data_IF_719601902203
#
_entry.id   IF_719601902203
#
_cell.length_a   1.000
_cell.length_b   1.000
_cell.length_c   1.000
_cell.angle_alpha   90.00
_cell.angle_beta   90.00
_cell.angle_gamma   90.00
#
_symmetry.space_group_name_H-M   'P 1'
#
loop_
_entity.id
_entity.type
_entity.pdbx_description
1 polymer ?
#
# COMPACT_ATOMS: atom_id res chain seq x y z
N UNK A 1 -3.44 -63.62 0.39
CA UNK A 1 -4.01 -62.12 0.05
C UNK A 1 -3.83 -61.19 1.39
N UNK A 2 -3.08 -60.28 1.18
CA UNK A 2 -2.88 -59.24 2.68
C UNK A 2 -3.81 -58.26 2.37
N UNK A 3 -4.99 -57.99 3.59
CA UNK A 3 -5.84 -56.93 3.84
C UNK A 3 -5.12 -55.85 4.35
N UNK A 4 -4.38 -55.13 3.44
CA UNK A 4 -4.35 -53.57 4.57
C UNK A 4 -5.49 -52.40 3.94
N UNK A 5 -6.00 -52.10 4.48
CA UNK A 5 -6.78 -50.84 4.76
C UNK A 5 -7.25 -50.80 5.72
N UNK A 6 -7.32 -50.02 7.22
CA UNK A 6 -7.98 -48.76 7.60
C UNK A 6 -7.16 -47.60 7.99
N UNK A 7 -6.25 -47.41 7.67
CA UNK A 7 -5.69 -45.62 8.05
C UNK A 7 -5.88 -45.10 7.23
N UNK A 8 -5.68 -44.86 6.00
CA UNK A 8 -6.14 -44.29 4.92
C UNK A 8 -7.60 -43.63 5.33
N UNK A 9 -8.15 -44.01 5.77
CA UNK A 9 -9.68 -43.33 6.32
C UNK A 9 -9.82 -42.52 7.19
N UNK A 10 -9.11 -42.68 8.24
CA UNK A 10 -8.92 -41.73 9.38
C UNK A 10 -8.06 -40.34 9.21
N UNK A 11 -6.90 -40.49 8.41
CA UNK A 11 -6.54 -39.08 7.49
C UNK A 11 -7.18 -38.16 6.75
N UNK A 12 -8.29 -38.53 6.24
CA UNK A 12 -9.21 -38.17 5.17
C UNK A 12 -10.29 -37.34 6.07
N UNK A 13 -10.50 -37.60 7.12
CA UNK A 13 -11.68 -37.69 7.87
C UNK A 13 -10.69 -36.27 8.84
N UNK A 14 -9.88 -35.97 9.19
CA UNK A 14 -8.70 -35.11 9.69
C UNK A 14 -8.59 -33.74 9.18
N UNK A 15 -8.36 -34.30 7.74
CA UNK A 15 -8.37 -33.36 6.50
C UNK A 15 -9.70 -32.23 5.81
N UNK A 16 -10.57 -32.22 6.70
CA UNK A 16 -12.12 -31.58 6.22
C UNK A 16 -12.06 -30.67 7.45
N UNK A 17 -11.43 -30.58 8.27
CA UNK A 17 -11.83 -29.98 9.60
C UNK A 17 -11.37 -28.94 9.64
N UNK A 18 -10.62 -27.99 8.69
CA UNK A 18 -9.86 -27.09 8.32
C UNK A 18 -10.67 -26.25 7.50
N UNK A 19 -12.01 -26.08 6.96
CA UNK A 19 -12.68 -25.20 6.70
C UNK A 19 -13.74 -24.58 7.44
N UNK A 20 -14.12 -24.52 8.17
CA UNK A 20 -14.40 -23.87 9.03
C UNK A 20 -13.58 -22.63 10.12
N UNK A 21 -13.17 -21.35 9.31
CA UNK A 21 -13.05 -19.87 9.78
C UNK A 21 -14.65 -19.95 9.95
N UNK A 22 -15.51 -20.23 11.20
CA UNK A 22 -16.49 -19.48 11.93
C UNK A 22 -16.02 -18.23 11.80
N UNK A 23 -17.00 -16.99 11.32
CA UNK A 23 -16.84 -15.94 11.04
C UNK A 23 -17.60 -15.89 13.32
N UNK A 24 -16.70 -15.60 13.60
CA UNK A 24 -17.34 -15.48 14.62
C UNK A 24 -17.87 -14.33 15.54
N UNK A 25 -19.15 -14.50 15.41
CA UNK A 25 -20.04 -13.30 16.14
C UNK A 25 -19.16 -12.58 17.27
N UNK A 26 -19.42 -11.78 17.45
CA UNK A 26 -18.78 -10.69 18.44
C UNK A 26 -20.08 -9.91 19.31
N UNK A 27 -19.95 -10.16 20.46
CA UNK A 27 -21.09 -9.16 21.14
C UNK A 27 -20.27 -8.10 22.05
N UNK A 28 -20.45 -6.89 22.29
CA UNK A 28 -19.80 -6.00 22.77
C UNK A 28 -20.61 -4.64 23.05
N UNK A 29 -20.34 -3.77 23.76
CA UNK A 29 -21.05 -2.69 24.12
C UNK A 29 -20.56 -1.60 23.24
N UNK A 30 -21.57 -0.54 22.51
CA UNK A 30 -20.70 0.47 21.58
C UNK A 30 -20.46 1.89 22.68
N UNK A 31 -19.21 1.90 23.33
CA UNK A 31 -18.61 2.69 24.02
C UNK A 31 -18.25 4.47 23.26
N UNK A 32 -18.14 4.57 22.20
CA UNK A 32 -17.56 5.75 21.57
C UNK A 32 -18.01 5.20 20.07
N UNK A 33 -18.32 6.80 19.38
CA UNK A 33 -18.46 6.56 18.05
C UNK A 33 -17.77 7.77 17.04
N UNK A 34 -16.80 7.07 16.35
CA UNK A 34 -15.53 8.18 16.16
C UNK A 34 -16.07 8.79 14.99
N UNK A 35 -16.85 8.51 14.14
CA UNK A 35 -17.57 9.35 12.68
C UNK A 35 -18.33 8.46 12.72
N UNK A 36 -19.37 8.63 11.35
CA UNK A 36 -20.23 8.48 10.72
C UNK A 36 -20.56 6.93 10.17
N UNK A 37 -19.68 6.69 10.51
CA UNK A 37 -19.30 4.72 9.90
C UNK A 37 -18.17 4.17 10.94
N UNK A 38 -18.13 4.74 11.69
CA UNK A 38 -16.63 4.23 12.80
C UNK A 38 -17.16 4.18 14.20
N UNK A 39 -17.44 3.08 14.66
CA UNK A 39 -17.30 2.77 16.10
C UNK A 39 -16.41 2.29 16.93
N UNK A 40 -16.57 2.65 18.40
CA UNK A 40 -15.69 0.94 19.42
C UNK A 40 -16.57 0.62 20.46
N UNK A 41 -16.07 -0.28 20.27
CA UNK A 41 -16.95 -1.45 20.86
C UNK A 41 -16.46 -2.07 22.24
N UNK A 42 -16.85 -2.28 23.14
CA UNK A 42 -16.11 -3.32 24.05
C UNK A 42 -16.79 -4.86 24.43
N UNK A 43 -16.45 -5.63 24.23
CA UNK A 43 -16.99 -6.87 24.40
C UNK A 43 -16.75 -7.28 25.34
N UNK A 44 -17.36 -8.25 26.33
CA UNK A 44 -17.46 -9.02 27.61
C UNK A 44 -15.72 -9.42 28.18
N UNK A 45 -15.10 -10.21 26.96
CA UNK A 45 -13.96 -10.39 27.30
C UNK A 45 -12.69 -8.61 27.49
N UNK A 46 -13.02 -7.35 27.31
CA UNK A 46 -12.39 -6.63 27.99
C UNK A 46 -11.92 -5.25 26.99
N UNK A 47 -11.33 -5.89 25.95
CA UNK A 47 -10.22 -5.22 24.89
C UNK A 47 -11.31 -4.43 23.79
N UNK A 48 -11.12 -3.20 24.20
CA UNK A 48 -11.85 -2.57 23.13
C UNK A 48 -11.54 -2.55 22.02
N UNK A 49 -12.07 -2.57 20.89
CA UNK A 49 -11.91 -3.18 19.15
C UNK A 49 -12.91 -1.55 18.14
N UNK A 50 -11.74 -1.28 17.69
CA UNK A 50 -12.56 -0.13 16.50
C UNK A 50 -12.92 -0.70 15.42
N UNK A 51 -14.51 -0.62 14.95
CA UNK A 51 -15.25 -1.46 13.75
C UNK A 51 -15.78 -0.47 13.01
N UNK A 52 -15.85 -0.77 11.71
CA UNK A 52 -16.17 0.09 10.36
C UNK A 52 -16.99 -0.31 9.88
N UNK A 53 -18.48 -0.14 9.90
CA UNK A 53 -19.43 -0.37 8.93
C UNK A 53 -19.03 -0.60 7.60
N UNK A 54 -19.53 -1.96 7.09
CA UNK A 54 -19.49 -2.10 5.82
C UNK A 54 -20.76 -2.11 4.72
N UNK A 55 -19.75 -1.69 3.86
CA UNK A 55 -20.89 -1.71 2.22
C UNK A 55 -21.14 -0.10 2.66
N UNK A 56 -21.33 0.85 3.26
CA UNK A 56 -21.64 2.11 3.29
C UNK A 56 -20.60 3.22 3.25
N UNK A 57 -21.16 4.41 3.02
CA UNK A 57 -20.00 5.59 2.32
C UNK A 57 -20.55 6.94 3.20
N UNK A 58 -20.08 7.77 4.08
CA UNK A 58 -20.88 8.71 4.62
C UNK A 58 -20.48 10.05 4.11
N UNK A 59 -20.89 11.34 4.08
CA UNK A 59 -20.43 12.49 3.71
C UNK A 59 -19.11 12.64 4.44
N UNK A 60 -17.57 13.35 3.54
CA UNK A 60 -16.78 14.33 4.13
C UNK A 60 -16.96 14.89 5.03
N UNK A 61 -15.75 15.47 5.44
CA UNK A 61 -16.01 16.02 6.43
C UNK A 61 -16.25 17.70 5.70
N UNK A 62 -16.24 18.02 4.85
CA UNK A 62 -16.40 18.94 3.83
C UNK A 62 -17.53 19.28 3.41
N UNK A 63 -18.15 17.82 3.68
CA UNK A 63 -19.86 17.87 2.66
C UNK A 63 -21.11 18.12 3.68
N UNK A 64 -22.35 18.39 3.53
CA UNK A 64 -23.01 18.49 4.32
C UNK A 64 -23.64 17.42 4.95
N UNK A 65 -24.17 17.48 5.97
CA UNK A 65 -24.73 16.47 7.04
C UNK A 65 -23.69 15.65 7.78
N UNK A 66 -22.28 15.99 7.95
CA UNK A 66 -21.23 15.23 8.01
C UNK A 66 -21.45 14.74 9.35
N UNK A 67 -21.78 16.21 10.18
CA UNK A 67 -21.87 15.96 11.81
C UNK A 67 -23.10 15.43 12.18
N UNK A 68 -24.49 15.85 11.26
CA UNK A 68 -25.84 14.63 11.75
C UNK A 68 -25.81 13.38 11.08
N UNK A 69 -24.83 13.00 10.28
CA UNK A 69 -24.82 11.77 10.37
C UNK A 69 -23.73 11.01 10.77
N UNK A 70 -23.05 11.66 11.76
CA UNK A 70 -21.82 10.89 12.96
C UNK A 70 -22.99 10.79 14.15
N UNK A 71 -24.67 11.90 14.24
CA UNK A 71 -24.74 12.24 15.45
C UNK A 71 -26.08 10.99 15.43
N UNK A 72 -26.08 10.76 14.26
CA UNK A 72 -27.32 9.78 13.96
C UNK A 72 -26.96 8.35 14.44
N UNK A 73 -25.77 8.05 13.86
CA UNK A 73 -24.95 6.77 14.48
C UNK A 73 -24.39 6.65 15.55
N UNK A 74 -24.61 7.79 16.18
CA UNK A 74 -24.51 7.94 17.63
C UNK A 74 -25.65 7.91 18.86
N UNK A 75 -26.55 8.52 18.01
CA UNK A 75 -28.53 8.43 18.45
C UNK A 75 -28.68 6.74 18.46
N UNK A 76 -28.19 5.70 16.96
CA UNK A 76 -28.68 4.64 17.08
C UNK A 76 -27.96 3.52 17.75
N UNK A 77 -26.45 3.82 18.18
CA UNK A 77 -25.41 2.87 18.63
C UNK A 77 -24.54 3.31 19.80
N UNK A 78 -24.83 4.35 20.74
CA UNK A 78 -23.78 5.15 21.52
C UNK A 78 -25.12 4.13 22.94
N UNK A 79 -23.89 3.24 23.64
CA UNK A 79 -24.45 2.10 24.95
C UNK A 79 -25.15 1.19 24.77
N UNK A 80 -25.50 0.96 23.02
CA UNK A 80 -26.07 0.02 23.14
C UNK A 80 -24.87 -1.68 22.96
N UNK A 81 -25.62 -2.74 22.86
CA UNK A 81 -24.97 -3.89 22.85
C UNK A 81 -25.61 -4.08 21.63
N UNK A 82 -24.17 -4.34 20.80
CA UNK A 82 -24.54 -5.19 19.07
C UNK A 82 -23.58 -6.59 18.95
N UNK A 83 -24.39 -6.93 17.98
CA UNK A 83 -23.64 -7.81 17.25
C UNK A 83 -22.78 -7.50 16.29
N UNK A 84 -21.44 -8.57 16.22
CA UNK A 84 -20.72 -7.49 15.24
C UNK A 84 -20.10 -8.81 14.21
N UNK A 85 -20.26 -8.90 13.06
CA UNK A 85 -19.56 -10.18 11.94
C UNK A 85 -18.60 -9.33 11.38
N UNK A 86 -17.19 -10.10 11.74
CA UNK A 86 -16.15 -9.26 10.83
C UNK A 86 -15.91 -10.38 9.38
N UNK A 87 -15.67 -9.19 8.53
CA UNK A 87 -15.23 -9.41 7.16
C UNK A 87 -13.83 -9.14 7.04
N UNK A 88 -13.23 -8.05 7.46
CA UNK A 88 -11.88 -7.80 7.64
C UNK A 88 -11.00 -7.11 8.14
N UNK A 89 -9.93 -6.16 7.99
CA UNK A 89 -8.84 -6.22 8.72
C UNK A 89 -8.21 -5.27 8.47
N UNK A 90 -8.34 -3.82 8.94
CA UNK A 90 -7.17 -2.82 8.30
C UNK A 90 -6.47 -2.31 9.38
N UNK A 91 -5.20 -1.16 9.12
CA UNK A 91 -4.34 -1.34 10.12
C UNK A 91 -4.33 -0.61 11.09
N UNK A 92 -5.75 -0.42 11.17
CA UNK A 92 -6.28 0.46 12.70
C UNK A 92 -7.78 -0.20 13.87
N UNK A 93 -8.37 -0.76 12.37
CA UNK A 93 -9.76 -0.74 12.99
C UNK A 93 -9.86 -2.28 12.10
N UNK A 94 -11.22 -2.99 12.34
CA UNK A 94 -12.20 -4.32 11.82
C UNK A 94 -13.10 -3.81 11.22
N UNK A 95 -13.45 -4.09 9.30
CA UNK A 95 -14.44 -3.68 8.85
C UNK A 95 -15.43 -5.29 8.93
N UNK A 96 -16.28 -5.05 8.99
CA UNK A 96 -17.69 -5.97 9.02
C UNK A 96 -19.15 -4.72 8.78
N UNK A 97 -20.14 -6.36 9.55
CA UNK A 97 -21.26 -5.82 9.71
C UNK A 97 -21.85 -5.99 11.06
N UNK A 98 -22.52 -4.63 11.74
CA UNK A 98 -23.17 -4.29 12.93
C UNK A 98 -24.43 -4.65 13.24
N UNK A 99 -25.11 -5.06 13.95
CA UNK A 99 -26.46 -6.20 14.30
C UNK A 99 -26.74 -5.14 15.50
N UNK A 100 -27.75 -4.51 15.34
CA UNK A 100 -28.66 -3.91 16.89
C UNK A 100 -29.59 -4.50 16.45
N UNK A 101 -30.76 -5.43 17.77
CA UNK A 101 -31.39 -6.21 17.59
C UNK A 101 -31.84 -7.02 16.62
N UNK A 102 -31.01 -7.61 15.89
CA UNK A 102 -31.40 -8.18 14.67
C UNK A 102 -31.09 -7.49 13.41
N UNK A 103 -30.86 -6.26 13.43
CA UNK A 103 -30.95 -5.15 12.15
C UNK A 103 -29.60 -4.59 11.52
N UNK A 104 -29.57 -4.52 10.82
CA UNK A 104 -28.32 -4.59 9.99
C UNK A 104 -27.80 -3.02 9.97
N UNK A 105 -27.26 -2.08 10.90
CA UNK A 105 -26.81 -0.89 10.75
C UNK A 105 -26.44 -0.08 9.46
N UNK A 106 -25.65 -0.93 8.83
CA UNK A 106 -25.49 -0.09 7.32
C UNK A 106 -26.32 -0.20 6.56
N UNK A 107 -27.64 -1.36 6.39
CA UNK A 107 -29.00 -0.90 5.61
C UNK A 107 -29.51 0.08 6.31
N UNK A 108 -29.90 0.32 7.37
CA UNK A 108 -30.68 1.63 8.58
C UNK A 108 -30.17 2.62 7.94
N UNK A 109 -28.45 2.77 8.28
CA UNK A 109 -28.13 4.11 7.73
C UNK A 109 -28.57 4.29 6.73
N UNK A 110 -28.24 3.90 5.26
CA UNK A 110 -28.75 3.73 4.13
C UNK A 110 -30.09 4.35 4.17
N UNK A 111 -31.31 3.68 4.83
CA UNK A 111 -32.58 3.67 4.35
C UNK A 111 -33.23 5.24 5.16
N UNK A 112 -31.98 5.71 6.16
CA UNK A 112 -32.43 6.58 6.81
C UNK A 112 -31.65 7.86 6.14
N UNK A 113 -31.05 7.51 4.65
CA UNK A 113 -30.17 9.03 3.92
C UNK A 113 -29.28 9.29 4.89
N UNK A 114 -28.57 8.62 5.41
CA UNK A 114 -27.65 9.11 6.47
C UNK A 114 -26.28 8.55 5.59
N UNK A 115 -26.38 7.30 4.73
CA UNK A 115 -25.13 6.71 4.04
C UNK A 115 -25.34 6.61 2.24
N UNK A 116 -25.05 6.50 1.94
CA UNK A 116 -25.08 5.62 0.48
C UNK A 116 -24.30 4.36 0.57
N UNK A 117 -24.96 3.41 -0.27
CA UNK A 117 -24.17 2.44 -0.78
C UNK A 117 -23.37 2.12 -1.75
N UNK A 118 -22.08 1.57 -0.75
CA UNK A 118 -20.69 1.73 -1.04
C UNK A 118 -20.20 0.62 -2.45
N UNK A 119 -20.07 1.75 -3.36
CA UNK A 119 -19.74 1.45 -5.08
C UNK A 119 -18.24 0.33 -4.95
N UNK A 120 -17.69 0.97 -4.05
CA UNK A 120 -16.60 -0.09 -4.07
C UNK A 120 -16.43 -1.05 -3.67
N UNK A 121 -17.55 -1.35 -2.83
CA UNK A 121 -17.72 -2.72 -2.08
C UNK A 121 -18.72 -3.48 -2.65
N UNK A 122 -19.62 -3.41 -3.06
CA UNK A 122 -20.65 -3.42 -4.05
C UNK A 122 -20.09 -5.05 -4.72
N UNK A 123 -18.85 -4.64 -5.54
CA UNK A 123 -18.16 -6.36 -5.96
C UNK A 123 -17.49 -7.12 -5.59
N UNK A 124 -18.06 -7.17 -4.24
CA UNK A 124 -17.65 -8.50 -3.69
C UNK A 124 -19.18 -8.91 -2.40
N UNK A 125 -19.77 -8.44 -3.05
CA UNK A 125 -21.67 -8.47 -1.63
C UNK A 125 -21.68 -9.45 -2.67
N UNK A 126 -22.69 -10.27 -1.50
CA UNK A 126 -23.48 -11.27 -2.71
C UNK A 126 -24.67 -10.86 -2.98
N UNK A 127 -24.69 -11.49 -4.09
CA UNK A 127 -25.96 -11.02 -5.10
C UNK A 127 -27.67 -10.89 -4.13
N UNK A 128 -27.61 -11.77 -3.62
CA UNK A 128 -29.36 -11.38 -2.73
C UNK A 128 -29.11 -10.22 -1.93
N UNK A 129 -28.21 -9.87 -1.01
CA UNK A 129 -27.25 -9.27 -0.22
C UNK A 129 -27.71 -7.71 -0.51
N UNK A 130 -27.26 -7.44 -1.88
CA UNK A 130 -26.80 -6.03 -2.23
C UNK A 130 -28.08 -5.73 -2.72
N UNK A 131 -28.93 -6.64 -2.92
CA UNK A 131 -30.26 -6.20 -3.36
C UNK A 131 -31.35 -5.28 -2.33
N UNK A 132 -31.20 -5.84 -1.46
CA UNK A 132 -32.05 -5.30 0.56
C UNK A 132 -31.18 -3.71 0.42
N UNK A 133 -29.55 -3.53 0.43
CA UNK A 133 -29.12 -2.13 0.36
C UNK A 133 -29.58 -1.08 -1.22
N UNK A 134 -29.96 -1.88 -1.77
CA UNK A 134 -30.09 -1.10 -3.23
C UNK A 134 -31.73 -0.82 -3.00
N UNK A 135 -32.44 -1.86 -2.62
CA UNK A 135 -34.00 -0.85 -2.05
C UNK A 135 -33.74 -0.41 -1.08
N UNK A 136 -32.91 -0.05 -0.05
CA UNK A 136 -33.04 0.57 0.99
C UNK A 136 -32.62 2.40 0.93
N UNK A 137 -32.10 2.05 -0.01
CA UNK A 137 -31.15 3.55 -0.97
C UNK A 137 -32.33 3.95 -2.06
N UNK A 138 -32.96 3.55 -2.73
CA UNK A 138 -34.23 3.58 -3.40
C UNK A 138 -35.23 4.38 -2.98
N UNK A 139 -35.39 3.44 -1.50
CA UNK A 139 -36.33 4.23 -0.83
C UNK A 139 -36.20 5.81 -0.06
N UNK A 140 -35.02 5.52 0.61
CA UNK A 140 -34.45 7.32 1.20
C UNK A 140 -34.41 7.90 0.31
N UNK A 141 -34.35 7.63 -1.20
CA UNK A 141 -34.22 8.67 -2.18
C UNK A 141 -35.49 8.94 -2.59
N UNK A 142 -36.34 8.12 -2.93
CA UNK A 142 -37.70 8.49 -3.08
C UNK A 142 -38.52 9.24 -2.39
N UNK A 143 -38.14 8.95 -1.00
CA UNK A 143 -38.15 9.89 0.24
C UNK A 143 -37.63 11.30 0.54
N UNK A 144 -36.59 11.31 -0.14
CA UNK A 144 -35.83 12.27 -0.65
C UNK A 144 -34.96 12.41 0.96
N UNK A 145 -34.88 11.29 1.93
CA UNK A 145 -34.25 11.55 3.04
C UNK A 145 -32.26 11.99 2.84
N UNK A 146 -31.65 12.63 4.11
CA UNK A 146 -31.13 12.83 4.77
C UNK A 146 -29.80 13.00 3.59
N UNK A 147 -28.97 12.63 3.11
CA UNK A 147 -28.26 12.86 1.66
C UNK A 147 -28.74 13.28 0.51
N UNK A 148 -30.07 12.69 0.35
CA UNK A 148 -30.86 12.69 -0.91
C UNK A 148 -31.70 13.96 -0.48
N UNK A 149 -31.88 14.49 -0.04
CA UNK A 149 -32.90 15.63 -0.26
C UNK A 149 -31.88 17.38 0.03
N UNK A 150 -30.51 16.98 -0.03
CA UNK A 150 -29.99 18.22 -1.10
C UNK A 150 -29.25 18.12 -1.92
N UNK A 151 -29.97 18.61 -2.89
CA UNK A 151 -29.88 18.86 -4.39
C UNK A 151 -28.45 19.19 -5.03
N UNK A 152 -28.35 18.31 -5.81
CA UNK A 152 -26.74 18.32 -6.05
C UNK A 152 -25.76 17.56 -4.88
N UNK A 153 -26.08 16.68 -3.93
CA UNK A 153 -25.31 16.39 -3.23
C UNK A 153 -24.60 14.90 -3.93
N UNK A 154 -23.37 15.08 -4.01
CA UNK A 154 -22.84 13.94 -4.65
C UNK A 154 -22.29 12.98 -3.51
N UNK A 155 -22.55 11.53 -3.90
CA UNK A 155 -21.75 10.97 -3.24
C UNK A 155 -20.03 10.55 -2.51
N UNK A 156 -19.94 10.03 -1.56
CA UNK A 156 -18.51 10.83 -0.83
C UNK A 156 -17.28 10.51 -2.27
N UNK A 157 -17.77 9.59 -2.48
CA UNK A 157 -16.45 8.91 -3.91
C UNK A 157 -16.58 9.77 -5.17
N UNK A 158 -17.30 9.89 -5.37
CA UNK A 158 -17.89 11.12 -6.28
C UNK A 158 -16.90 12.58 -5.86
N UNK A 159 -17.48 12.67 -4.51
CA UNK A 159 -16.83 13.96 -3.99
C UNK A 159 -15.20 14.60 -4.05
N UNK A 160 -14.96 13.21 -3.41
CA UNK A 160 -13.35 12.86 -3.54
C UNK A 160 -13.19 12.71 -4.93
N UNK A 161 -13.42 12.32 -6.36
CA UNK A 161 -12.48 12.51 -7.19
C UNK A 161 -12.69 13.67 -7.70
N UNK A 162 -13.23 14.51 -7.57
CA UNK A 162 -13.83 15.84 -8.13
C UNK A 162 -12.52 16.74 -7.25
N UNK A 163 -12.34 16.81 -5.94
CA UNK A 163 -11.13 17.39 -5.32
C UNK A 163 -9.69 17.14 -5.78
N UNK A 164 -9.97 15.81 -6.30
CA UNK A 164 -8.47 14.90 -6.54
C UNK A 164 -8.25 15.59 -8.52
N UNK A 165 -9.47 15.69 -9.20
CA UNK A 165 -9.48 16.46 -10.39
C UNK A 165 -8.74 18.17 -10.42
N UNK A 166 -9.59 18.71 -9.30
CA UNK A 166 -9.22 20.01 -9.34
C UNK A 166 -7.87 20.40 -8.76
N UNK A 167 -7.14 19.41 -7.33
CA UNK A 167 -5.82 19.50 -6.92
C UNK A 167 -4.98 19.23 -8.04
N UNK A 168 -5.07 17.93 -8.70
CA UNK A 168 -4.35 17.97 -10.48
C UNK A 168 -4.31 18.84 -11.43
N UNK A 169 -5.71 19.31 -11.63
CA UNK A 169 -5.11 20.89 -12.63
C UNK A 169 -4.69 22.22 -12.22
N UNK A 170 -4.94 22.02 -10.93
CA UNK A 170 -4.75 23.81 -10.14
C UNK A 170 -2.47 23.33 -10.30
N UNK A 171 -2.11 21.87 -10.05
CA UNK A 171 -0.67 21.61 -9.85
C UNK A 171 -0.27 21.67 -11.48
N UNK A 172 -1.06 21.59 -12.10
CA UNK A 172 -0.62 21.35 -13.73
C UNK A 172 -0.47 22.87 -14.10
N UNK A 173 -1.30 23.59 -13.28
CA UNK A 173 -1.06 24.95 -13.87
C UNK A 173 -0.24 25.77 -13.33
N UNK A 174 0.53 25.48 -12.22
CA UNK A 174 1.50 25.72 -11.36
C UNK A 174 2.51 25.31 -11.85
N UNK A 175 2.66 23.80 -12.45
CA UNK A 175 3.46 23.27 -13.07
C UNK A 175 4.02 24.18 -14.51
N UNK A 176 2.88 24.71 -15.09
CA UNK A 176 3.06 25.63 -16.36
C UNK A 176 3.40 27.00 -16.31
N UNK A 177 3.11 27.51 -15.22
CA UNK A 177 3.62 28.70 -14.12
C UNK A 177 4.98 28.83 -14.14
N UNK A 178 5.49 27.72 -13.16
CA UNK A 178 6.88 27.76 -12.59
C UNK A 178 7.91 27.47 -14.40
N UNK A 179 7.56 26.52 -15.02
CA UNK A 179 8.16 26.26 -16.49
C UNK A 179 8.08 27.70 -17.33
N UNK A 180 7.33 28.10 -17.17
CA UNK A 180 7.06 29.95 -18.17
C UNK A 180 8.01 30.87 -17.59
N UNK A 181 7.97 30.76 -15.94
CA UNK A 181 9.16 31.26 -15.36
C UNK A 181 10.49 30.97 -15.33
N UNK A 182 10.96 29.83 -15.14
CA UNK A 182 12.26 28.87 -15.92
C UNK A 182 12.63 28.96 -16.98
N UNK A 183 11.51 29.17 -18.21
CA UNK A 183 12.40 29.72 -19.45
C UNK A 183 11.81 31.64 -19.55
N UNK A 184 11.39 32.19 -18.63
CA UNK A 184 12.19 33.40 -19.01
C UNK A 184 13.38 33.60 -18.18
N UNK A 185 13.79 32.69 -17.36
CA UNK A 185 15.23 33.22 -16.69
C UNK A 185 16.08 32.30 -17.13
N UNK A 186 15.69 31.50 -18.43
CA UNK A 186 17.12 30.29 -19.21
C UNK A 186 17.37 31.39 -20.26
N UNK A 187 16.24 32.16 -20.81
CA UNK A 187 16.06 33.18 -22.01
C UNK A 187 16.86 34.66 -21.52
N UNK A 188 17.17 34.85 -20.25
CA UNK A 188 18.22 35.63 -19.92
C UNK A 188 19.18 35.81 -19.68
N UNK A 189 19.65 34.09 -19.68
CA UNK A 189 21.10 33.75 -19.44
C UNK A 189 21.80 33.39 -20.77
N UNK A 190 22.93 33.69 -20.98
CA UNK A 190 23.99 33.59 -22.11
C UNK A 190 24.13 32.42 -22.66
N UNK A 191 23.71 31.92 -23.65
CA UNK A 191 23.89 30.62 -24.04
C UNK A 191 24.87 29.67 -24.55
N UNK A 192 24.99 27.98 -23.89
CA UNK A 192 25.98 27.71 -23.32
C UNK A 192 26.51 27.23 -25.25
N UNK A 193 27.51 26.68 -25.78
CA UNK A 193 27.90 25.82 -26.67
C UNK A 193 27.66 24.44 -26.35
N UNK A 194 26.91 23.82 -27.54
CA UNK A 194 26.13 22.90 -27.71
C UNK A 194 26.86 21.84 -28.21
N UNK A 195 26.92 20.69 -27.00
CA UNK A 195 26.96 19.41 -27.81
C UNK A 195 26.04 18.02 -27.31
N UNK A 196 25.59 17.76 -28.79
CA UNK A 196 24.78 16.91 -28.67
C UNK A 196 24.59 15.56 -28.29
N UNK A 197 23.44 14.92 -28.00
CA UNK A 197 23.32 13.48 -28.01
C UNK A 197 22.21 12.69 -28.42
N UNK A 198 22.19 11.79 -28.82
CA UNK A 198 20.84 11.49 -29.45
C UNK A 198 20.01 9.90 -28.69
N UNK A 199 19.02 9.71 -28.17
CA UNK A 199 18.21 9.10 -28.61
C UNK A 199 17.35 8.07 -27.49
N UNK A 200 16.00 8.44 -27.34
CA UNK A 200 14.94 8.06 -26.73
C UNK A 200 14.47 6.42 -27.38
N UNK A 201 14.34 5.50 -26.16
CA UNK A 201 13.22 3.93 -26.95
C UNK A 201 12.90 4.00 -26.28
N UNK A 202 11.51 4.20 -26.19
CA UNK A 202 10.07 4.45 -25.26
C UNK A 202 9.84 3.11 -24.05
N UNK A 203 9.83 3.63 -22.71
CA UNK A 203 9.44 3.24 -21.69
C UNK A 203 7.94 3.19 -20.68
N UNK A 204 7.77 1.86 -20.81
CA UNK A 204 6.41 2.32 -19.51
C UNK A 204 7.03 3.18 -18.16
N UNK A 205 7.02 4.23 -18.66
CA UNK A 205 7.65 5.34 -17.73
C UNK A 205 7.15 4.99 -16.15
N UNK A 206 7.87 4.78 -15.31
CA UNK A 206 7.86 5.14 -13.76
C UNK A 206 8.93 4.33 -13.21
N UNK A 207 8.98 3.22 -13.09
CA UNK A 207 9.78 2.16 -12.27
C UNK A 207 10.55 0.58 -12.78
N UNK A 208 10.38 0.79 -13.63
CA UNK A 208 10.91 -0.43 -14.81
C UNK A 208 12.09 -0.83 -14.24
N UNK A 209 12.60 -2.00 -14.57
CA UNK A 209 14.38 -2.25 -14.67
C UNK A 209 15.64 -1.15 -15.43
N UNK A 210 14.96 -1.19 -16.15
CA UNK A 210 15.92 0.45 -16.85
C UNK A 210 16.30 1.81 -16.14
N UNK A 211 15.29 1.81 -15.33
CA UNK A 211 15.54 3.19 -14.16
C UNK A 211 16.64 2.73 -13.01
N UNK A 212 17.05 1.42 -13.14
CA UNK A 212 17.68 0.87 -12.27
C UNK A 212 18.52 -0.04 -12.70
N UNK A 213 18.87 0.19 -13.77
CA UNK A 213 20.25 -0.82 -14.19
C UNK A 213 21.95 -0.25 -14.11
N UNK A 214 21.55 1.37 -14.13
CA UNK A 214 22.65 1.69 -13.94
C UNK A 214 22.77 2.45 -12.31
N UNK A 215 23.99 2.90 -12.00
CA UNK A 215 24.42 3.41 -11.06
C UNK A 215 23.41 4.63 -10.70
N UNK A 216 22.84 4.64 -9.62
CA UNK A 216 22.03 6.20 -9.19
C UNK A 216 23.00 7.42 -9.60
N UNK A 217 24.17 7.50 -9.88
CA UNK A 217 25.18 8.70 -9.79
C UNK A 217 25.42 9.09 -11.44
N UNK A 218 24.37 8.18 -12.41
CA UNK A 218 24.21 8.66 -14.05
C UNK A 218 23.03 9.34 -14.01
N UNK A 219 21.83 9.45 -13.64
CA UNK A 219 20.51 9.55 -13.62
C UNK A 219 20.00 10.50 -12.52
N UNK A 220 20.07 10.64 -11.09
CA UNK A 220 19.80 10.92 -10.10
C UNK A 220 21.19 12.15 -9.88
N UNK A 221 20.29 12.96 -8.89
CA UNK A 221 21.40 14.21 -8.30
C UNK A 221 21.85 13.55 -7.07
N UNK A 222 22.64 14.31 -6.57
CA UNK A 222 23.21 14.06 -5.21
C UNK A 222 22.38 14.22 -4.18
N UNK A 223 21.94 13.71 -3.14
CA UNK A 223 20.87 14.44 -1.95
C UNK A 223 21.94 15.76 -0.97
N UNK A 224 21.72 16.48 -1.18
CA UNK A 224 22.64 17.69 -0.22
C UNK A 224 22.22 17.28 1.55
N UNK A 225 23.68 17.28 1.90
CA UNK A 225 23.55 16.99 3.65
C UNK A 225 23.99 15.43 3.67
N UNK A 226 23.36 14.48 2.69
CA UNK A 226 23.91 13.36 3.23
C UNK A 226 25.09 12.78 2.30
N UNK A 227 25.66 11.69 2.34
CA UNK A 227 26.81 11.22 1.84
C UNK A 227 26.67 9.88 0.50
N UNK A 228 25.45 9.45 0.65
CA UNK A 228 25.05 8.48 0.13
C UNK A 228 23.87 8.11 -0.15
N UNK A 229 22.98 9.56 -0.73
CA UNK A 229 21.33 9.27 -1.08
C UNK A 229 21.68 10.14 -2.62
N UNK A 230 20.82 9.88 -3.46
CA UNK A 230 20.02 10.27 -4.79
C UNK A 230 18.78 10.26 -4.74
N UNK A 231 19.08 12.18 -4.94
CA UNK A 231 17.19 12.19 -5.75
C UNK A 231 16.63 12.51 -7.48
N UNK A 232 15.91 11.97 -7.64
CA UNK A 232 15.11 12.16 -8.60
C UNK A 232 13.49 11.84 -8.92
N UNK A 233 13.64 12.34 -9.92
CA UNK A 233 11.45 12.01 -10.38
C UNK A 233 11.96 11.03 -12.00
N UNK A 234 10.67 10.16 -11.78
CA UNK A 234 10.29 9.39 -12.94
C UNK A 234 10.45 9.97 -14.35
N UNK A 235 10.44 9.50 -14.96
CA UNK A 235 10.50 10.32 -16.63
C UNK A 235 9.45 11.05 -16.50
N UNK A 236 8.08 10.72 -16.52
CA UNK A 236 6.72 11.08 -16.51
C UNK A 236 6.52 12.43 -15.03
N UNK A 237 7.37 11.90 -14.25
CA UNK A 237 7.55 13.34 -12.73
C UNK A 237 6.15 13.13 -12.21
N UNK A 238 6.01 12.13 -11.97
CA UNK A 238 4.47 11.40 -11.30
C UNK A 238 4.82 10.64 -10.15
N UNK A 239 6.08 10.32 -9.97
CA UNK A 239 6.81 9.96 -8.54
C UNK A 239 8.46 10.90 -8.42
N UNK A 240 8.39 11.35 -6.94
CA UNK A 240 9.51 11.17 -6.94
C UNK A 240 10.30 10.05 -6.06
N UNK A 241 11.52 9.70 -6.03
CA UNK A 241 12.10 9.13 -5.23
C UNK A 241 13.85 9.69 -4.20
N UNK A 242 14.04 9.33 -3.41
CA UNK A 242 15.48 8.78 -2.95
C UNK A 242 15.88 7.83 -2.52
N UNK A 243 17.12 7.40 -3.26
CA UNK A 243 17.73 5.77 -3.79
C UNK A 243 19.34 5.59 -3.33
N UNK A 244 19.47 4.66 -2.24
CA UNK A 244 20.73 5.02 -1.49
C UNK A 244 21.80 4.84 -3.11
N UNK A 245 23.04 5.04 -2.35
CA UNK A 245 24.34 4.24 -3.51
C UNK A 245 24.10 3.10 -3.58
N UNK A 246 25.07 2.20 -4.46
CA UNK A 246 24.94 1.05 -4.71
C UNK A 246 25.46 0.42 -3.61
N UNK A 247 25.61 -0.85 -2.90
CA UNK A 247 26.42 -1.86 -2.41
C UNK A 247 26.60 -3.11 -3.21
N UNK A 248 27.59 -3.59 -2.77
CA UNK A 248 27.97 -5.05 -3.79
C UNK A 248 28.01 -6.38 -2.76
N UNK A 249 26.81 -6.91 -2.07
CA UNK A 249 26.86 -8.07 -1.60
C UNK A 249 27.35 -8.99 -2.20
N UNK A 250 28.39 -10.08 -1.99
CA UNK A 250 28.94 -11.12 -2.55
C UNK A 250 28.18 -12.25 -2.16
N UNK A 251 27.53 -13.22 -2.77
CA UNK A 251 26.20 -13.90 -2.75
C UNK A 251 26.72 -15.57 -3.31
N UNK A 252 27.01 -16.33 -1.96
CA UNK A 252 26.86 -18.08 -2.58
C UNK A 252 26.20 -19.06 -2.70
N UNK A 253 26.50 -19.86 -3.25
CA UNK A 253 25.71 -21.55 -3.19
C UNK A 253 26.45 -21.82 -3.56
N UNK A 254 27.14 -23.29 -2.71
CA UNK A 254 28.00 -24.03 -2.60
C UNK A 254 29.58 -23.22 -3.68
N UNK A 255 30.24 -23.78 -4.40
CA UNK A 255 31.08 -23.30 -5.37
C UNK A 255 31.46 -21.76 -5.64
N UNK A 256 29.61 -21.35 -6.59
CA UNK A 256 29.20 -20.48 -7.11
C UNK A 256 29.47 -19.30 -6.13
N UNK A 257 29.69 -18.12 -6.77
CA UNK A 257 29.48 -16.75 -6.36
C UNK A 257 29.32 -15.82 -7.37
N UNK A 258 28.08 -14.93 -6.73
CA UNK A 258 27.48 -13.77 -7.24
C UNK A 258 27.60 -12.22 -6.69
N UNK A 259 27.92 -11.79 -7.56
CA UNK A 259 27.97 -10.12 -6.99
C UNK A 259 26.52 -9.85 -7.50
N UNK A 260 25.73 -8.85 -6.15
CA UNK A 260 24.36 -8.71 -6.75
C UNK A 260 24.67 -6.86 -5.97
N UNK A 261 24.39 -6.47 -6.90
CA UNK A 261 23.79 -4.92 -6.61
C UNK A 261 22.75 -4.64 -5.49
N UNK A 262 22.20 -4.21 -4.40
CA UNK A 262 21.58 -4.21 -3.11
C UNK A 262 21.32 -2.63 -3.14
N UNK A 263 20.25 -2.15 -3.40
CA UNK A 263 19.97 -0.61 -2.80
C UNK A 263 18.41 -0.49 -1.97
N UNK A 264 18.24 0.58 -1.77
CA UNK A 264 16.61 0.61 -1.29
C UNK A 264 16.47 2.01 -1.46
N UNK A 265 15.16 2.13 -1.91
CA UNK A 265 14.66 3.30 -2.31
C UNK A 265 13.12 3.85 -2.10
N UNK A 266 13.39 5.14 -1.31
CA UNK A 266 12.00 5.27 -0.97
C UNK A 266 11.00 6.07 -2.34
N UNK A 267 9.80 5.66 -2.53
CA UNK A 267 9.67 6.57 -3.27
C UNK A 267 8.16 7.02 -2.79
N UNK A 268 7.82 8.85 -3.00
CA UNK A 268 6.74 8.79 -2.85
C UNK A 268 6.18 9.52 -4.20
N UNK A 269 5.00 9.49 -4.01
CA UNK A 269 3.93 9.59 -4.83
C UNK A 269 3.29 10.95 -5.16
N UNK A 270 4.00 12.01 -5.28
CA UNK A 270 3.59 13.82 -5.95
C UNK A 270 3.51 14.29 -4.51
N UNK A 271 4.18 15.20 -3.78
CA UNK A 271 4.58 16.45 -3.02
C UNK A 271 5.01 15.73 -2.02
N UNK A 272 5.91 15.94 -1.32
CA UNK A 272 7.37 15.48 -0.57
C UNK A 272 6.55 15.61 1.38
N UNK A 273 5.23 15.81 1.11
CA UNK A 273 4.48 15.85 2.35
C UNK A 273 3.08 15.19 2.23
N UNK A 274 3.09 13.98 1.67
CA UNK A 274 1.18 13.14 1.90
C UNK A 274 1.94 11.88 2.68
N UNK A 275 1.67 12.35 3.78
CA UNK A 275 1.76 10.68 4.80
C UNK A 275 1.12 9.01 4.06
N UNK A 276 0.01 9.24 3.55
CA UNK A 276 -0.33 8.05 2.91
C UNK A 276 0.01 7.80 1.33
N UNK A 277 1.17 8.57 0.62
CA UNK A 277 1.23 7.58 -0.64
C UNK A 277 2.97 7.91 -0.23
N UNK A 278 2.98 6.85 0.51
CA UNK A 278 5.21 6.40 0.32
C UNK A 278 5.35 4.74 0.44
N UNK A 279 6.31 4.22 0.05
CA UNK A 279 6.81 2.90 -0.29
C UNK A 279 8.17 2.86 -0.27
N UNK A 280 8.87 2.11 0.98
CA UNK A 280 10.20 1.38 0.33
C UNK A 280 10.25 0.62 -0.38
N UNK A 281 10.90 0.58 -1.08
CA UNK A 281 11.77 -1.01 -1.84
C UNK A 281 13.20 -1.38 -1.46
N UNK A 282 13.40 -2.23 -0.92
CA UNK A 282 14.81 -3.19 -1.05
C UNK A 282 15.17 -3.61 -2.31
N UNK A 283 16.01 -3.79 -3.39
CA UNK A 283 15.56 -3.49 -4.78
C UNK A 283 17.06 -4.57 -4.92
N UNK A 284 17.21 -5.62 -5.51
CA UNK A 284 18.59 -6.65 -5.78
C UNK A 284 18.52 -6.89 -7.16
N UNK A 285 19.57 -5.80 -8.04
CA UNK A 285 19.92 -5.90 -9.27
C UNK A 285 20.88 -7.21 -9.48
N UNK A 286 20.96 -8.13 -10.71
CA UNK A 286 21.75 -8.57 -10.94
C UNK A 286 21.98 -8.70 -12.59
N UNK A 287 23.17 -8.69 -12.88
CA UNK A 287 23.54 -9.09 -14.46
C UNK A 287 24.05 -9.90 -14.57
N UNK A 288 23.79 -11.08 -15.81
CA UNK A 288 24.46 -12.33 -15.66
C UNK A 288 24.87 -12.75 -17.18
N UNK A 289 26.17 -12.97 -17.62
CA UNK A 289 26.43 -12.87 -18.65
C UNK A 289 25.79 -14.48 -19.52
N UNK A 290 25.73 -15.05 -18.70
CA UNK A 290 25.53 -17.00 -18.49
C UNK A 290 24.15 -17.15 -18.09
N UNK A 291 22.85 -16.11 -17.87
CA UNK A 291 21.49 -16.69 -17.59
C UNK A 291 20.93 -17.30 -16.16
N UNK A 292 20.29 -16.36 -15.66
CA UNK A 292 19.68 -17.32 -14.80
C UNK A 292 19.97 -16.78 -13.20
N UNK A 293 19.97 -15.43 -12.95
CA UNK A 293 19.31 -15.45 -11.10
C UNK A 293 18.16 -16.73 -10.87
N UNK A 294 18.70 -17.38 -9.78
CA UNK A 294 17.86 -18.36 -9.39
C UNK A 294 16.18 -18.21 -9.64
N UNK A 295 15.42 -19.22 -9.83
CA UNK A 295 14.06 -18.93 -10.03
C UNK A 295 13.23 -18.32 -8.77
N UNK A 296 13.61 -18.12 -7.54
CA UNK A 296 13.25 -18.22 -6.17
C UNK A 296 12.99 -16.33 -5.95
N UNK A 297 11.49 -16.59 -5.93
CA UNK A 297 11.03 -14.88 -5.34
C UNK A 297 11.22 -15.29 -4.16
N UNK A 298 11.95 -15.57 -3.02
CA UNK A 298 12.07 -15.23 -1.51
C UNK A 298 13.56 -14.82 -1.27
N UNK A 299 13.10 -13.90 -0.86
CA UNK A 299 14.31 -12.87 -0.27
C UNK A 299 14.05 -12.67 1.60
N UNK A 300 15.08 -13.22 1.99
CA UNK A 300 15.22 -13.59 3.71
C UNK A 300 16.43 -13.20 4.33
N UNK A 301 15.91 -11.86 5.32
CA UNK A 301 16.90 -11.56 5.77
C UNK A 301 17.39 -11.89 7.22
N UNK A 302 18.40 -12.26 7.58
CA UNK A 302 18.98 -12.39 9.16
C UNK A 302 19.74 -11.88 9.74
N UNK A 303 18.92 -11.06 10.91
CA UNK A 303 19.39 -9.84 11.47
C UNK A 303 19.91 -10.21 12.55
N UNK A 304 21.42 -10.17 13.22
CA UNK A 304 21.98 -10.66 14.00
C UNK A 304 21.43 -12.04 14.73
N UNK A 305 21.55 -12.81 14.11
CA UNK A 305 21.13 -14.35 13.75
C UNK A 305 19.58 -14.74 13.92
N UNK A 306 18.77 -13.92 13.74
CA UNK A 306 17.67 -14.65 13.90
C UNK A 306 16.83 -13.76 12.34
N UNK A 307 16.00 -14.98 11.81
CA UNK A 307 15.14 -14.66 10.59
C UNK A 307 14.39 -13.44 10.55
N UNK A 308 14.25 -12.88 9.42
CA UNK A 308 13.08 -12.06 9.11
C UNK A 308 12.64 -12.02 8.17
N UNK A 309 11.34 -12.38 8.04
CA UNK A 309 10.38 -11.97 6.92
C UNK A 309 10.22 -10.45 6.68
N UNK A 310 10.71 -10.00 5.12
CA UNK A 310 10.80 -8.57 5.01
C UNK A 310 9.48 -8.22 3.66
N UNK A 311 8.96 -9.26 3.25
CA UNK A 311 8.00 -8.63 2.26
C UNK A 311 7.78 -10.10 1.40
N UNK A 312 6.60 -10.10 0.52
CA UNK A 312 6.29 -10.85 -1.06
C UNK A 312 7.38 -9.94 -1.70
N UNK A 313 8.09 -10.30 -2.51
CA UNK A 313 9.11 -10.22 -3.73
C UNK A 313 8.60 -10.15 -5.14
N UNK A 314 9.15 -9.01 -6.09
CA UNK A 314 8.19 -9.34 -7.00
C UNK A 314 9.57 -9.21 -8.24
N UNK A 315 9.54 -9.88 -8.84
CA UNK A 315 10.71 -10.04 -10.21
C UNK A 315 10.35 -9.29 -11.66
N UNK A 316 11.09 -8.80 -11.94
CA UNK A 316 11.28 -8.27 -13.57
C UNK A 316 12.48 -8.69 -14.28
N UNK A 317 12.38 -8.55 -15.42
CA UNK A 317 13.59 -9.51 -15.69
C UNK A 317 13.96 -8.72 -17.20
N UNK A 318 15.18 -8.35 -18.15
CA UNK A 318 15.16 -7.49 -18.73
C UNK A 318 16.59 -8.17 -19.73
N UNK A 319 16.44 -8.75 -21.42
CA UNK A 319 17.64 -8.65 -22.19
C UNK A 319 18.61 -7.61 -22.24
N UNK A 320 20.03 -7.89 -22.16
CA UNK A 320 20.83 -7.16 -21.86
C UNK A 320 22.08 -7.44 -23.05
N UNK A 321 22.67 -6.28 -23.39
CA UNK A 321 23.68 -7.02 -24.83
C UNK A 321 24.38 -7.71 -24.33
N UNK A 322 24.61 -9.24 -24.51
CA UNK A 322 25.40 -10.39 -23.83
C UNK A 322 24.65 -11.23 -22.49
N UNK A 323 23.63 -10.88 -22.30
CA UNK A 323 23.39 -11.16 -20.63
C UNK A 323 21.24 -11.00 -20.39
N UNK A 324 21.25 -11.37 -19.35
CA UNK A 324 20.28 -10.44 -18.91
C UNK A 324 20.09 -10.30 -17.66
N UNK A 325 19.58 -9.11 -17.30
CA UNK A 325 19.55 -8.00 -16.19
C UNK A 325 18.21 -8.75 -15.45
N UNK A 326 17.83 -8.61 -14.05
CA UNK A 326 17.27 -9.35 -13.20
C UNK A 326 17.05 -8.21 -12.05
N UNK A 327 15.76 -7.84 -11.58
CA UNK A 327 15.48 -7.13 -10.47
C UNK A 327 14.43 -7.52 -9.56
N UNK A 328 15.20 -8.12 -8.41
CA UNK A 328 14.14 -8.38 -7.38
C UNK A 328 13.71 -7.13 -6.34
N UNK A 329 12.06 -6.76 -6.63
CA UNK A 329 11.85 -5.83 -5.62
C UNK A 329 11.29 -6.57 -4.67
N UNK A 330 11.62 -5.89 -3.15
CA UNK A 330 10.81 -6.05 -2.40
C UNK A 330 9.93 -5.11 -1.51
N UNK A 331 8.67 -4.34 -1.68
CA UNK A 331 8.33 -3.72 -0.46
C UNK A 331 8.24 -4.08 1.08
N UNK A 332 8.96 -2.88 1.48
CA UNK A 332 9.40 -2.74 2.63
C UNK A 332 9.06 -1.95 4.14
N UNK A 333 8.44 -2.20 5.03
CA UNK A 333 7.91 -0.82 6.09
C UNK A 333 9.11 -0.16 7.04
N UNK A 334 8.54 1.00 6.88
CA UNK A 334 9.78 2.03 7.60
C UNK A 334 10.22 1.22 9.00
N UNK A 335 9.00 0.47 9.55
CA UNK A 335 9.30 -0.12 10.76
C UNK A 335 10.38 -1.30 10.18
N UNK A 336 10.17 -2.17 9.14
CA UNK A 336 11.04 -2.83 9.21
C UNK A 336 12.37 -3.31 8.78
N UNK A 337 12.56 -1.88 7.96
CA UNK A 337 13.48 -0.78 7.05
C UNK A 337 14.26 -0.40 8.52
N UNK A 338 13.69 0.45 9.73
CA UNK A 338 14.46 0.85 11.05
C UNK A 338 15.40 -0.53 11.28
N UNK A 339 14.33 -1.28 11.42
CA UNK A 339 14.97 -2.77 12.09
C UNK A 339 16.39 -3.18 11.03
N UNK A 340 16.15 -2.91 10.31
CA UNK A 340 17.22 -3.63 9.43
C UNK A 340 18.52 -3.02 9.52
N UNK A 341 18.69 -1.46 9.60
CA UNK A 341 19.10 -0.58 9.92
C UNK A 341 20.18 -0.51 11.24
N UNK A 342 19.61 -1.14 12.30
CA UNK A 342 19.65 -1.21 13.23
C UNK A 342 20.28 -2.77 13.84
N UNK A 343 20.93 -3.04 12.74
CA UNK A 343 21.30 -4.43 13.08
C UNK A 343 22.90 -4.56 12.51
N UNK A 344 23.36 -5.43 13.62
CA UNK A 344 24.86 -5.44 13.38
C UNK A 344 25.65 -6.43 12.31
N UNK A 345 24.66 -7.10 12.44
CA UNK A 345 24.95 -8.68 11.12
C UNK A 345 23.73 -8.48 10.46
N UNK A 346 23.96 -8.37 8.91
CA UNK A 346 22.48 -8.44 7.85
C UNK A 346 22.90 -9.60 7.10
N UNK A 347 22.65 -10.87 7.30
CA UNK A 347 22.85 -12.02 6.18
C UNK A 347 21.68 -12.32 5.37
N UNK A 348 21.38 -11.71 3.74
CA UNK A 348 20.58 -12.11 3.02
C UNK A 348 20.61 -13.59 2.24
N UNK A 349 19.02 -14.21 2.21
CA UNK A 349 19.08 -15.38 1.61
C UNK A 349 18.27 -15.29 0.22
N UNK A 350 18.36 -15.47 -0.79
CA UNK A 350 17.82 -15.58 -2.34
C UNK A 350 17.55 -16.98 -2.96
N UNK A 351 16.90 -17.56 -2.63
CA UNK A 351 16.82 -19.47 -2.97
C UNK A 351 18.11 -19.79 -2.24
N UNK A 352 19.22 -20.25 -2.87
CA UNK A 352 20.18 -21.31 -2.12
C UNK A 352 21.15 -20.27 -2.41
N UNK A 353 21.28 -18.78 -2.47
CA UNK A 353 22.52 -18.35 -2.72
C UNK A 353 22.39 -17.10 -1.26
N UNK A 354 23.47 -17.23 -0.40
CA UNK A 354 23.24 -16.45 0.80
C UNK A 354 25.23 -15.61 1.12
N UNK A 355 24.55 -14.27 1.62
CA UNK A 355 25.27 -13.39 1.60
C UNK A 355 25.56 -12.65 2.26
N UNK A 356 26.75 -11.51 3.41
CA UNK A 356 26.24 -10.94 4.39
C UNK A 356 26.41 -9.36 3.54
N UNK A 357 25.63 -8.37 3.68
CA UNK A 357 25.31 -7.23 3.37
C UNK A 357 26.73 -6.71 4.14
N UNK A 358 27.20 -5.12 3.56
CA UNK A 358 28.23 -4.60 3.86
C UNK A 358 27.54 -3.82 4.98
N UNK A 359 28.64 -3.31 5.47
CA UNK A 359 28.36 -2.31 6.98
C UNK A 359 28.19 -1.20 6.54
N UNK A 360 28.23 -0.69 5.47
CA UNK A 360 28.10 0.94 4.56
C UNK A 360 26.28 0.55 4.36
N UNK A 361 25.90 -0.52 3.98
CA UNK A 361 24.31 -0.48 4.01
C UNK A 361 23.90 -0.31 5.30
N UNK A 362 23.96 -0.60 5.93
CA UNK A 362 23.45 -0.20 7.07
C UNK A 362 23.43 1.05 7.60
N UNK A 363 24.44 2.35 7.25
CA UNK A 363 24.74 3.26 7.27
C UNK A 363 23.96 4.25 6.05
N UNK A 364 23.61 3.49 4.83
CA UNK A 364 23.10 4.11 3.61
C UNK A 364 21.35 4.17 4.22
N UNK A 365 20.55 3.44 4.86
CA UNK A 365 19.37 2.72 5.76
C UNK A 365 19.42 3.91 6.53
N UNK A 366 20.50 4.20 7.50
CA UNK A 366 20.00 5.54 8.39
C UNK A 366 19.69 6.69 7.96
N UNK A 367 20.76 6.83 6.72
CA UNK A 367 20.49 8.12 6.07
C UNK A 367 19.20 8.05 5.58
N UNK A 368 18.80 7.20 4.62
CA UNK A 368 17.25 7.30 4.02
C UNK A 368 16.11 7.03 4.90
N UNK A 369 16.03 6.86 6.29
CA UNK A 369 15.33 6.43 7.03
C UNK A 369 15.11 8.19 7.78
N UNK A 370 16.59 9.19 7.66
CA UNK A 370 16.34 10.75 8.18
C UNK A 370 15.86 11.14 7.47
N UNK A 371 16.63 11.31 5.97
CA UNK A 371 16.02 12.36 4.72
C UNK A 371 14.53 11.97 4.37
N UNK A 372 13.90 10.92 5.10
CA UNK A 372 12.40 10.71 4.41
C UNK A 372 11.71 10.39 6.16
N UNK A 373 12.17 11.41 6.84
CA UNK A 373 11.43 11.55 8.02
C UNK A 373 10.01 12.19 7.79
#
# INVERSE_FOLDING_TARGET
MRKTAPILSAFLTLLLATSAFSQSKLYGTVTQVIDGKTIVVVPQAGMSITLELQYIEVPEAQQPLHSTVKDHLKKLLLNQTVMFEPNGMALDKTVGRVYLNGVDISQQMIRDGAAWHSASEKKNQEAGESLLYEENQARAKAEKRGVWSIEGMKPAWQFRAELREKKRREKVEKIKAMQAAARAKLAAQPKPKSRRSKSAGNMTAGFGIETWSNSPKTYAQKLGGYDNLYFGSTPKKDASYIVTDQTFPLVRAGKVSQKLDMRTIYVSKGELYNPYQHVYFIAMISSSKNFRFHKSNSLTLTLDGKKMYIGRSFRMFRNEPGGVGELLLVPVTRKKLSRIAKARNIRMKVGNFSGAAKKEYSDMLIELLDATK
#
